data_IF_338805094068
#
_entry.id   IF_338805094068
#
_cell.length_a   1.000
_cell.length_b   1.000
_cell.length_c   1.000
_cell.angle_alpha   90.00
_cell.angle_beta   90.00
_cell.angle_gamma   90.00
#
_symmetry.space_group_name_H-M   'P 1'
#
loop_
_entity.id
_entity.type
_entity.pdbx_description
1 polymer ?
#
# COMPACT_ATOMS: atom_id res chain seq x y z
N UNK A 1 9.54 -8.67 -6.41
CA UNK A 1 9.30 -7.59 -6.34
C UNK A 1 9.74 -6.85 -8.58
N UNK A 2 10.44 -7.40 -9.10
CA UNK A 2 10.79 -6.65 -10.52
C UNK A 2 9.85 -7.29 -12.04
N UNK A 3 8.91 -8.08 -11.46
CA UNK A 3 7.85 -8.55 -12.14
C UNK A 3 7.26 -7.25 -12.78
N UNK A 4 6.70 -6.36 -12.24
CA UNK A 4 5.71 -5.24 -12.97
C UNK A 4 6.35 -4.51 -13.57
N UNK A 5 8.07 -4.45 -13.60
CA UNK A 5 8.67 -3.56 -14.56
C UNK A 5 9.85 -4.41 -15.46
N UNK A 6 10.03 -5.25 -15.83
CA UNK A 6 10.29 -6.45 -16.92
C UNK A 6 11.96 -5.69 -17.78
N UNK A 7 10.69 -4.35 -18.28
CA UNK A 7 11.67 -3.84 -19.36
C UNK A 7 13.24 -3.26 -18.88
N UNK A 8 13.22 -2.68 -17.52
CA UNK A 8 14.11 -2.07 -16.90
C UNK A 8 15.18 -3.49 -16.59
N UNK A 9 14.95 -4.35 -16.18
CA UNK A 9 16.41 -5.62 -16.43
C UNK A 9 16.75 -6.35 -17.39
N UNK A 10 16.02 -5.94 -18.73
CA UNK A 10 16.94 -6.22 -19.83
C UNK A 10 18.29 -5.87 -20.47
N UNK A 11 18.92 -7.21 -20.74
CA UNK A 11 20.44 -6.71 -21.70
C UNK A 11 20.50 -7.53 -22.86
N UNK A 12 19.81 -6.42 -24.12
CA UNK A 12 20.16 -6.87 -24.84
C UNK A 12 18.49 -7.55 -25.28
N UNK A 13 18.20 -8.64 -25.51
CA UNK A 13 17.17 -9.79 -25.65
C UNK A 13 16.43 -10.67 -24.21
N UNK A 14 17.31 -10.43 -23.35
CA UNK A 14 17.78 -11.13 -22.44
C UNK A 14 17.21 -10.38 -20.84
N UNK A 15 16.75 -10.95 -20.12
CA UNK A 15 16.36 -10.70 -18.74
C UNK A 15 17.60 -10.72 -17.91
N UNK A 16 18.31 -9.67 -17.38
CA UNK A 16 19.64 -10.14 -16.01
C UNK A 16 19.12 -10.21 -14.86
N UNK A 17 19.43 -11.56 -14.10
CA UNK A 17 19.01 -11.46 -13.15
C UNK A 17 19.92 -11.18 -12.09
N UNK A 18 21.00 -10.44 -12.47
CA UNK A 18 21.78 -9.79 -11.52
C UNK A 18 21.47 -8.13 -11.73
N UNK A 19 20.48 -7.28 -12.07
CA UNK A 19 20.20 -6.46 -12.33
C UNK A 19 18.45 -6.38 -10.96
N UNK A 20 17.75 -7.72 -11.66
CA UNK A 20 16.58 -8.39 -10.90
C UNK A 20 17.10 -8.05 -9.49
N UNK A 21 18.27 -9.25 -8.93
CA UNK A 21 18.77 -9.62 -7.39
C UNK A 21 19.10 -7.92 -7.09
N UNK A 22 19.92 -6.85 -7.46
CA UNK A 22 20.62 -5.89 -7.18
C UNK A 22 19.22 -4.88 -6.90
N UNK A 23 18.06 -4.67 -7.26
CA UNK A 23 16.93 -4.05 -7.41
C UNK A 23 16.16 -4.35 -6.44
N UNK A 24 15.68 -6.04 -6.34
CA UNK A 24 15.08 -6.62 -5.42
C UNK A 24 16.08 -6.50 -3.81
N UNK A 25 17.20 -6.55 -3.88
CA UNK A 25 18.03 -6.11 -2.51
C UNK A 25 17.67 -4.66 -2.10
N UNK A 26 17.55 -3.74 -2.63
CA UNK A 26 17.05 -1.95 -2.79
C UNK A 26 15.78 -2.01 -2.05
N UNK A 27 14.89 -2.81 -3.05
CA UNK A 27 13.47 -2.91 -2.46
C UNK A 27 13.33 -3.47 -0.52
N UNK A 28 13.78 -4.50 -0.63
CA UNK A 28 13.95 -5.50 0.76
C UNK A 28 14.65 -4.63 1.65
N UNK A 29 15.87 -3.49 1.40
CA UNK A 29 15.73 -2.20 2.71
C UNK A 29 15.11 -1.60 2.47
N UNK A 30 14.47 -0.74 1.36
CA UNK A 30 13.88 0.04 1.32
C UNK A 30 12.48 -0.16 2.04
N UNK A 31 11.45 -0.95 2.04
CA UNK A 31 10.22 -1.13 2.45
C UNK A 31 10.34 -2.05 3.56
N UNK A 32 11.99 -2.34 4.12
CA UNK A 32 12.04 -3.17 5.88
C UNK A 32 11.69 -4.50 5.63
N UNK A 33 11.32 -5.21 4.64
CA UNK A 33 11.15 -6.32 4.81
C UNK A 33 11.63 -7.41 5.37
N UNK A 34 11.35 -8.30 5.97
CA UNK A 34 11.68 -9.27 6.92
C UNK A 34 12.02 -10.45 6.07
N UNK A 35 12.93 -10.84 5.70
CA UNK A 35 13.48 -12.20 4.76
C UNK A 35 15.08 -12.29 5.01
N UNK A 36 15.37 -13.53 4.30
CA UNK A 36 16.71 -13.90 4.24
C UNK A 36 17.58 -13.27 2.96
N UNK A 37 16.93 -13.43 2.52
CA UNK A 37 17.66 -12.54 0.94
C UNK A 37 16.18 -12.77 -0.23
N UNK A 38 16.84 -11.76 -1.53
CA UNK A 38 16.28 -11.68 -3.11
C UNK A 38 15.70 -13.30 -3.28
N UNK A 39 16.16 -14.09 -2.90
CA UNK A 39 15.85 -15.62 -3.57
C UNK A 39 14.16 -16.47 -2.30
N UNK A 40 13.80 -15.56 -1.25
CA UNK A 40 13.16 -16.56 -1.02
C UNK A 40 11.96 -15.77 -1.37
N UNK A 41 11.19 -17.77 -1.14
CA UNK A 41 9.48 -17.55 -1.71
C UNK A 41 8.38 -16.55 -1.15
N UNK A 42 7.70 -15.67 -1.70
CA UNK A 42 6.85 -14.48 -1.40
C UNK A 42 6.19 -15.57 0.40
N UNK A 43 5.89 -17.06 -0.29
CA UNK A 43 4.33 -17.94 0.59
C UNK A 43 5.54 -17.94 1.89
N UNK A 44 6.68 -17.88 2.45
CA UNK A 44 7.56 -18.27 3.72
C UNK A 44 7.67 -17.02 4.43
N UNK A 45 6.87 -15.56 3.88
CA UNK A 45 7.25 -14.49 4.51
C UNK A 45 5.58 -14.34 5.30
N UNK A 46 6.07 -13.60 6.23
CA UNK A 46 4.69 -13.25 7.04
C UNK A 46 3.54 -12.53 6.13
N UNK A 47 2.51 -12.47 6.67
CA UNK A 47 1.47 -11.33 5.61
C UNK A 47 1.96 -10.00 5.87
N UNK A 48 1.79 -9.33 6.50
CA UNK A 48 2.75 -7.84 6.59
C UNK A 48 4.01 -7.66 5.58
N UNK A 49 4.97 -8.85 5.61
CA UNK A 49 5.92 -8.79 4.39
C UNK A 49 6.12 -9.16 3.19
N UNK A 50 5.07 -10.19 3.00
CA UNK A 50 4.04 -10.12 1.34
C UNK A 50 3.77 -8.96 1.28
N UNK A 51 2.72 -8.27 2.11
CA UNK A 51 2.36 -6.58 1.73
C UNK A 51 3.56 -5.99 1.33
N UNK A 52 4.49 -6.13 2.04
CA UNK A 52 5.51 -5.09 1.81
C UNK A 52 5.99 -5.30 0.55
N UNK A 53 6.35 -6.46 0.16
CA UNK A 53 6.59 -7.18 -0.94
C UNK A 53 5.63 -6.31 -2.30
N UNK A 54 4.50 -6.84 -2.54
CA UNK A 54 3.38 -6.22 -2.97
C UNK A 54 3.87 -4.67 -3.44
N UNK A 55 3.84 -3.71 -2.45
CA UNK A 55 4.29 -2.72 -2.67
C UNK A 55 5.35 -2.12 -3.24
N UNK A 56 6.20 -2.39 -2.84
CA UNK A 56 7.76 -2.57 -3.47
C UNK A 56 7.85 -2.70 -5.07
N UNK A 57 7.23 -3.94 -5.44
CA UNK A 57 6.97 -4.31 -7.26
C UNK A 57 6.26 -3.18 -7.86
N UNK A 58 5.49 -2.57 -7.02
CA UNK A 58 4.59 -1.92 -7.43
C UNK A 58 5.27 -0.01 -7.65
N UNK A 59 5.85 0.31 -6.47
CA UNK A 59 6.86 1.63 -6.18
C UNK A 59 7.76 1.75 -7.02
N UNK A 60 8.15 0.58 -7.69
CA UNK A 60 9.24 0.48 -8.60
C UNK A 60 8.95 1.20 -10.10
N UNK A 61 7.96 1.12 -9.99
CA UNK A 61 7.08 1.81 -11.64
C UNK A 61 7.31 3.52 -11.18
N UNK A 62 7.52 3.81 -10.00
CA UNK A 62 7.59 5.63 -9.81
C UNK A 62 6.02 5.99 -10.20
N UNK A 63 4.94 5.77 -9.61
CA UNK A 63 3.30 6.15 -10.06
C UNK A 63 3.52 7.28 -9.22
N UNK A 64 3.00 8.23 -10.05
CA UNK A 64 3.04 9.07 -8.89
C UNK A 64 1.07 9.09 -8.30
N UNK A 65 0.61 8.55 -8.47
CA UNK A 65 -0.94 7.74 -7.90
C UNK A 65 -0.81 6.50 -7.62
N UNK A 66 -1.15 5.95 -6.13
CA UNK A 66 -0.73 5.01 -5.90
C UNK A 66 -2.40 4.42 -5.45
N UNK A 67 -2.70 3.69 -5.75
CA UNK A 67 -4.14 3.21 -5.15
C UNK A 67 -4.06 1.36 -4.46
N UNK A 68 -4.84 1.66 -2.78
CA UNK A 68 -4.44 0.34 -2.55
C UNK A 68 -5.90 0.04 -1.85
N UNK A 69 -6.65 -1.40 -2.05
CA UNK A 69 -7.74 -1.93 -1.60
C UNK A 69 -7.51 -2.77 -0.47
N UNK A 70 -8.13 -2.56 0.95
CA UNK A 70 -7.83 -3.09 1.88
C UNK A 70 -6.23 -3.92 1.94
N UNK A 71 -5.26 -2.38 2.45
CA UNK A 71 -4.14 -2.83 2.42
C UNK A 71 -3.45 -3.49 3.47
N UNK A 72 -4.03 -3.19 4.91
CA UNK A 72 -3.56 -4.25 6.13
C UNK A 72 -4.43 -5.01 6.46
N UNK A 73 -5.69 -5.78 5.20
CA UNK A 73 -6.78 -6.84 5.75
C UNK A 73 -6.23 -7.89 5.61
N UNK A 74 -5.80 -9.07 6.85
CA UNK A 74 -5.62 -9.95 7.06
C UNK A 74 -3.91 -9.95 8.08
N UNK A 75 -3.48 -8.60 8.21
CA UNK A 75 -2.34 -8.64 8.59
C UNK A 75 -2.36 -8.25 10.29
N UNK A 76 -1.37 -8.60 11.04
CA UNK A 76 -1.56 -8.44 12.42
C UNK A 76 -1.04 -6.92 12.49
N UNK A 77 -1.53 -6.91 13.87
CA UNK A 77 -2.01 -5.20 14.65
C UNK A 77 -0.47 -4.32 14.45
N UNK A 78 0.89 -5.26 15.11
CA UNK A 78 1.99 -4.51 14.66
C UNK A 78 2.53 -4.41 13.07
N UNK A 79 2.36 -5.48 12.26
CA UNK A 79 2.76 -5.10 10.94
C UNK A 79 2.00 -4.09 10.47
N UNK A 80 0.63 -3.89 10.73
CA UNK A 80 -0.42 -3.04 10.22
C UNK A 80 -0.04 -1.29 10.53
N UNK A 81 0.93 -1.25 11.67
CA UNK A 81 1.89 0.09 12.14
C UNK A 81 3.14 0.46 10.72
N UNK A 82 3.36 -0.84 10.59
CA UNK A 82 4.66 -0.70 9.86
C UNK A 82 3.99 0.09 8.16
N UNK A 83 3.00 -0.76 8.04
CA UNK A 83 2.14 -0.46 6.54
C UNK A 83 1.70 0.98 6.31
N UNK A 84 1.43 1.92 7.62
CA UNK A 84 0.87 3.12 7.67
C UNK A 84 1.70 3.93 7.49
N UNK A 85 3.34 3.70 8.15
CA UNK A 85 4.16 4.50 8.40
C UNK A 85 4.57 4.36 6.93
N UNK A 86 4.64 3.47 6.08
CA UNK A 86 5.09 3.50 4.60
C UNK A 86 3.96 4.85 3.73
N UNK A 87 3.18 4.05 4.50
CA UNK A 87 1.97 5.00 2.85
C UNK A 87 1.93 6.35 3.31
N UNK A 88 2.30 7.18 4.90
CA UNK A 88 2.53 8.05 5.43
C UNK A 88 3.94 8.87 4.79
N UNK A 89 4.65 8.19 4.93
CA UNK A 89 6.17 8.31 4.24
C UNK A 89 5.98 8.28 2.34
N UNK A 90 5.23 7.48 1.97
CA UNK A 90 5.18 7.84 0.63
C UNK A 90 4.19 9.27 0.35
N UNK A 91 3.23 9.15 1.01
CA UNK A 91 2.74 10.78 0.83
C UNK A 91 3.42 12.10 1.39
N UNK A 92 4.64 11.86 2.43
CA UNK A 92 4.81 13.09 2.50
C UNK A 92 6.30 13.14 1.04
N UNK A 93 6.45 12.05 0.73
CA UNK A 93 7.40 12.43 -0.72
C UNK A 93 6.90 13.07 -1.78
N UNK A 94 5.39 13.28 -1.80
CA UNK A 94 4.56 13.78 -2.84
C UNK A 94 4.25 12.71 -3.55
N UNK A 95 3.90 11.76 -3.22
CA UNK A 95 2.86 10.88 -4.21
C UNK A 95 1.51 11.13 -3.40
N UNK A 96 0.63 10.83 -4.60
CA UNK A 96 -0.97 11.05 -4.41
C UNK A 96 -1.55 9.74 -3.94
N UNK A 97 -1.79 9.31 -2.86
CA UNK A 97 -2.46 7.56 -2.04
C UNK A 97 -4.14 8.28 -1.74
N UNK A 98 -4.51 6.94 -2.39
CA UNK A 98 -5.82 6.43 -2.61
C UNK A 98 -5.73 5.29 -1.99
N UNK A 99 -6.00 5.28 -0.55
CA UNK A 99 -6.68 3.91 -0.02
C UNK A 99 -8.40 3.40 0.19
N UNK A 100 -8.59 2.63 -0.41
CA UNK A 100 -10.18 2.08 0.33
C UNK A 100 -9.90 0.97 1.68
N UNK A 101 -10.85 1.38 2.10
CA UNK A 101 -10.59 0.42 3.27
C UNK A 101 -12.00 0.21 4.58
N UNK A 102 -12.33 -0.82 4.70
CA UNK A 102 -13.60 -0.95 5.97
C UNK A 102 -13.37 -0.70 6.64
N UNK A 103 -11.93 -0.30 7.31
CA UNK A 103 -11.52 -0.47 8.61
C UNK A 103 -11.79 1.42 9.21
N UNK A 104 -12.81 1.46 9.68
CA UNK A 104 -12.89 3.34 10.18
C UNK A 104 -11.72 3.96 10.91
N UNK A 105 -10.97 3.39 11.83
CA UNK A 105 -9.84 3.71 12.73
C UNK A 105 -8.35 4.04 11.76
N UNK A 106 -8.29 2.89 10.73
CA UNK A 106 -7.40 3.23 9.66
C UNK A 106 -7.23 4.34 9.22
N UNK A 107 -8.27 4.66 8.25
CA UNK A 107 -8.91 5.40 7.33
C UNK A 107 -8.58 6.90 8.30
N UNK A 108 -9.14 6.97 9.67
CA UNK A 108 -8.55 8.37 10.21
C UNK A 108 -7.80 8.84 10.84
N UNK A 109 -6.66 7.56 11.23
CA UNK A 109 -5.31 7.59 11.32
C UNK A 109 -4.53 8.15 10.09
N UNK A 110 -4.76 7.63 8.69
CA UNK A 110 -3.28 7.89 8.17
C UNK A 110 -4.17 8.55 6.86
N UNK A 111 -5.05 9.52 7.12
CA UNK A 111 -5.65 9.91 5.49
C UNK A 111 -6.01 11.27 5.67
N UNK A 112 -6.14 12.52 4.43
CA UNK A 112 -6.15 13.84 4.87
C UNK A 112 -7.86 14.20 4.71
N UNK A 113 -8.46 13.25 3.60
CA UNK A 113 -9.77 13.52 3.50
C UNK A 113 -10.50 12.14 3.02
N UNK A 114 -11.93 11.97 3.25
CA UNK A 114 -12.15 10.58 3.16
C UNK A 114 -13.42 10.87 2.40
N UNK A 115 -13.99 10.16 1.32
CA UNK A 115 -15.09 9.83 0.44
C UNK A 115 -15.57 8.53 0.90
N UNK A 116 -17.13 8.77 1.40
CA UNK A 116 -17.70 8.05 1.83
C UNK A 116 -18.48 7.31 1.24
N UNK A 117 -18.64 5.92 0.67
CA UNK A 117 -19.81 5.01 -0.03
C UNK A 117 -20.66 4.39 0.86
N UNK A 118 -21.88 4.48 0.16
CA UNK A 118 -23.17 4.31 0.50
C UNK A 118 -23.86 3.33 -0.70
N UNK A 119 -24.15 2.11 -0.86
CA UNK A 119 -25.13 1.68 -1.53
C UNK A 119 -24.29 1.67 -2.79
N UNK A 120 -23.44 1.85 -3.02
CA UNK A 120 -22.35 2.02 -4.20
C UNK A 120 -22.40 3.68 -4.84
N UNK A 121 -22.90 4.64 -4.35
CA UNK A 121 -22.75 5.76 -4.57
C UNK A 121 -21.95 6.52 -3.06
N UNK A 122 -21.28 8.03 -3.78
CA UNK A 122 -20.43 8.68 -3.20
C UNK A 122 -21.49 9.35 -2.23
N UNK A 123 -21.37 9.00 -1.14
CA UNK A 123 -22.59 9.67 0.01
C UNK A 123 -21.97 11.01 0.70
N UNK A 124 -20.74 11.29 0.85
CA UNK A 124 -19.90 12.58 0.66
C UNK A 124 -18.50 12.33 0.64
N UNK A 125 -17.65 13.56 1.13
CA UNK A 125 -16.43 14.12 1.27
C UNK A 125 -15.89 14.70 2.74
N UNK A 126 -15.46 14.31 3.36
CA UNK A 126 -14.74 15.24 4.65
C UNK A 126 -13.71 15.17 4.78
N UNK A 127 -13.13 16.35 5.47
CA UNK A 127 -11.74 16.65 6.09
C UNK A 127 -11.82 15.51 7.49
N UNK A 128 -10.27 14.74 7.49
CA UNK A 128 -10.05 14.19 8.60
C UNK A 128 -10.13 14.59 9.81
N UNK A 129 -9.49 15.74 9.65
CA UNK A 129 -9.56 16.38 11.16
C UNK A 129 -11.39 17.18 11.48
N UNK A 130 -11.73 17.10 11.20
CA UNK A 130 -13.17 17.59 11.18
C UNK A 130 -14.31 16.71 10.83
N UNK A 131 -13.83 15.08 11.42
CA UNK A 131 -14.97 14.11 11.12
C UNK A 131 -14.57 13.54 12.09
N UNK A 132 -15.63 12.32 12.41
CA UNK A 132 -15.23 11.18 13.64
C UNK A 132 -16.22 9.93 13.28
N UNK A 133 -15.87 8.46 13.60
CA UNK A 133 -16.30 7.50 13.31
C UNK A 133 -18.09 7.81 13.04
N UNK A 134 -18.58 8.57 14.14
CA UNK A 134 -20.12 8.66 14.01
C UNK A 134 -20.49 9.29 13.23
N UNK A 135 -20.34 10.39 12.59
CA UNK A 135 -20.08 11.00 11.60
C UNK A 135 -19.87 9.86 10.16
N UNK A 136 -18.82 9.39 9.71
CA UNK A 136 -18.92 8.82 8.68
C UNK A 136 -19.97 7.21 8.76
N UNK A 137 -19.66 6.75 10.07
CA UNK A 137 -20.99 5.57 10.11
C UNK A 137 -22.45 5.82 9.54
N UNK A 138 -22.89 7.53 10.06
CA UNK A 138 -24.03 8.35 9.43
C UNK A 138 -23.88 8.54 7.64
N UNK A 139 -22.92 8.67 7.47
CA UNK A 139 -23.07 8.96 5.64
C UNK A 139 -22.76 7.31 5.47
N UNK A 140 -22.43 6.48 5.62
CA UNK A 140 -22.09 5.20 5.41
C UNK A 140 -23.74 4.41 5.25
N UNK A 141 -24.32 4.53 5.81
CA UNK A 141 -26.09 4.12 5.94
C UNK A 141 -26.80 5.41 5.19
N UNK A 142 -26.63 6.67 4.75
CA UNK A 142 -27.41 7.60 4.03
C UNK A 142 -27.89 6.91 2.45
N UNK A 143 -27.85 5.90 2.12
CA UNK A 143 -28.65 5.40 1.36
C UNK A 143 -29.23 3.55 0.77
N UNK A 144 -29.24 4.01 2.51
CA UNK A 144 -29.16 1.96 2.72
C UNK A 144 -31.13 1.91 2.82
#
# INVERSE_FOLDING_TARGET
TTIANLGQYKSGAVLSDQKMVKATSKEIKTMSTKCMGPSDLISSLSGGNQQKVIFGKWLERQPQVFMMDEPTRGIDVGAKYEIYELIIKMAKEGKTIIVVSSEMPEILGITNRIGVMSNGRLSGIVNTKETNQEELLRLSSKYL
#
